data_IF_780866300673
#
_entry.id   IF_780866300673
#
_cell.length_a   1.000
_cell.length_b   1.000
_cell.length_c   1.000
_cell.angle_alpha   90.00
_cell.angle_beta   90.00
_cell.angle_gamma   90.00
#
_symmetry.space_group_name_H-M   'P 1'
#
loop_
_entity.id
_entity.type
_entity.pdbx_description
1 polymer ?
#
# COMPACT_ATOMS: atom_id res chain seq x y z
N UNK A 1 -3.36 7.88 16.95
CA UNK A 1 -3.20 7.51 15.68
C UNK A 1 -2.37 5.78 16.00
N UNK A 2 -3.03 4.87 15.77
CA UNK A 2 -2.71 3.69 15.68
C UNK A 2 -1.43 3.41 14.83
N UNK A 3 -0.27 2.56 15.84
CA UNK A 3 0.66 2.44 14.44
C UNK A 3 0.41 0.96 13.96
N UNK A 4 0.71 1.03 12.51
CA UNK A 4 0.52 0.40 11.72
C UNK A 4 1.27 -0.30 11.16
N UNK A 5 2.33 -1.50 11.34
CA UNK A 5 3.39 -2.30 10.78
C UNK A 5 2.30 -3.16 10.03
N UNK A 6 3.53 -3.27 8.55
CA UNK A 6 2.90 -4.08 7.48
C UNK A 6 4.21 -4.80 6.43
N UNK A 7 4.19 -6.11 6.39
CA UNK A 7 4.98 -7.07 6.33
C UNK A 7 4.69 -7.53 4.44
N UNK A 8 5.41 -7.29 3.54
CA UNK A 8 5.54 -7.70 2.44
C UNK A 8 7.31 -7.53 1.52
N UNK A 9 6.73 -8.04 0.63
CA UNK A 9 8.08 -8.82 -0.26
C UNK A 9 7.72 -7.41 -1.49
N UNK A 10 9.11 -6.99 -1.65
CA UNK A 10 9.32 -5.93 -2.89
C UNK A 10 10.89 -6.17 -3.54
N UNK A 11 10.30 -6.20 -4.49
CA UNK A 11 11.49 -6.90 -5.43
C UNK A 11 12.05 -8.49 -5.52
N UNK A 12 13.10 -8.12 -4.90
CA UNK A 12 14.27 -9.59 -3.93
C UNK A 12 13.83 -9.46 -2.18
N UNK A 13 13.43 -8.22 -1.35
CA UNK A 13 13.66 -8.02 -0.45
C UNK A 13 12.68 -8.23 0.05
N UNK A 14 12.48 -8.35 1.42
CA UNK A 14 11.47 -8.34 2.61
C UNK A 14 11.17 -7.06 3.16
N UNK A 15 10.13 -6.26 3.27
CA UNK A 15 9.81 -4.88 4.19
C UNK A 15 9.20 -4.94 5.39
N UNK A 16 9.56 -4.49 6.10
CA UNK A 16 8.80 -4.31 7.34
C UNK A 16 8.48 -2.30 7.56
N UNK A 17 7.33 -2.09 7.18
CA UNK A 17 7.20 -0.56 7.45
C UNK A 17 6.25 0.12 8.44
N UNK A 18 6.48 0.95 8.44
CA UNK A 18 5.20 1.57 9.51
C UNK A 18 4.38 2.49 8.36
N UNK A 19 3.55 2.54 8.60
CA UNK A 19 2.64 3.11 7.45
C UNK A 19 1.75 3.92 8.44
N UNK A 20 2.16 4.46 9.31
CA UNK A 20 1.90 6.02 9.91
C UNK A 20 2.82 7.07 9.82
N UNK A 21 4.01 6.66 8.49
CA UNK A 21 4.76 7.74 8.75
C UNK A 21 5.04 7.72 7.04
N UNK A 22 3.85 7.27 6.45
CA UNK A 22 3.63 7.50 5.05
C UNK A 22 2.65 8.44 4.67
N UNK A 23 2.82 9.48 4.03
CA UNK A 23 2.00 10.53 3.85
C UNK A 23 1.21 10.50 2.51
N UNK A 24 1.21 9.44 1.63
CA UNK A 24 0.92 9.41 0.39
C UNK A 24 0.34 7.95 -0.16
N UNK A 25 -0.69 7.49 -0.56
CA UNK A 25 -1.17 6.45 -1.40
C UNK A 25 -1.45 6.51 -2.70
N UNK A 26 -1.14 5.82 -3.37
CA UNK A 26 -1.88 5.47 -4.76
C UNK A 26 -2.34 4.38 -5.46
N UNK A 27 -3.31 4.34 -6.06
CA UNK A 27 -4.03 3.54 -7.21
C UNK A 27 -3.42 3.58 -8.87
N UNK A 28 -2.37 2.49 -8.99
CA UNK A 28 -2.25 2.80 -10.67
C UNK A 28 -3.86 2.05 -11.54
N UNK A 29 -3.40 2.91 -12.37
CA UNK A 29 -4.51 2.13 -13.42
C UNK A 29 -4.73 0.45 -13.24
N UNK A 30 -3.76 -0.13 -13.11
CA UNK A 30 -3.68 -1.85 -13.48
C UNK A 30 -3.98 -2.62 -12.00
N UNK A 31 -4.36 -1.52 -11.02
CA UNK A 31 -4.49 -1.92 -9.58
C UNK A 31 -3.42 -2.40 -9.15
N UNK A 32 -2.60 -1.74 -9.15
CA UNK A 32 -0.77 -1.87 -8.28
C UNK A 32 -1.39 -0.72 -7.14
N UNK A 33 -1.27 -0.87 -6.31
CA UNK A 33 -1.01 -0.02 -4.80
C UNK A 33 -0.35 0.50 -4.69
N UNK A 34 0.45 2.14 -4.92
CA UNK A 34 1.49 2.47 -4.43
C UNK A 34 2.00 3.42 -3.26
N UNK A 35 2.49 3.54 -2.66
CA UNK A 35 3.26 4.43 -1.66
C UNK A 35 4.32 4.93 -1.40
N UNK A 36 4.79 5.78 -1.10
CA UNK A 36 6.28 6.48 -0.98
C UNK A 36 6.81 6.22 0.58
N UNK A 37 7.92 5.83 0.56
CA UNK A 37 8.56 5.47 2.21
C UNK A 37 8.78 7.16 2.57
N UNK A 38 8.88 7.21 3.98
CA UNK A 38 9.18 7.90 4.85
C UNK A 38 10.73 9.16 3.90
N UNK A 39 11.03 9.89 3.79
CA UNK A 39 12.37 10.63 3.50
C UNK A 39 13.14 9.70 2.59
N UNK A 40 12.75 9.12 1.33
CA UNK A 40 13.12 8.53 0.50
C UNK A 40 12.27 8.39 -0.93
N UNK A 41 12.81 8.80 -1.81
CA UNK A 41 11.93 9.07 -3.35
C UNK A 41 11.60 7.72 -3.96
N UNK A 42 11.94 6.19 -3.03
CA UNK A 42 11.90 4.91 -3.69
C UNK A 42 9.98 5.29 -3.87
N UNK A 43 9.30 4.93 -4.67
CA UNK A 43 8.28 4.36 -4.79
C UNK A 43 7.96 2.83 -4.37
N UNK A 44 7.63 2.58 -3.42
CA UNK A 44 6.76 1.13 -3.48
C UNK A 44 5.56 0.60 -3.76
N UNK A 45 5.79 -0.34 -4.73
CA UNK A 45 4.58 -0.99 -5.56
C UNK A 45 4.47 -2.14 -5.09
N UNK A 46 3.06 -2.62 -4.25
CA UNK A 46 2.21 -3.69 -3.91
C UNK A 46 1.32 -4.20 -4.87
N UNK A 47 2.13 -5.33 -5.58
CA UNK A 47 1.08 -6.17 -6.46
C UNK A 47 0.20 -7.18 -5.27
N UNK A 48 -1.19 -7.12 -5.65
CA UNK A 48 -2.09 -7.62 -5.27
C UNK A 48 -2.07 -9.33 -5.26
N UNK A 49 -0.94 -9.86 -6.04
CA UNK A 49 -1.15 -11.13 -6.54
C UNK A 49 0.26 -11.54 -5.66
N UNK A 50 1.16 -10.72 -5.35
CA UNK A 50 2.17 -11.39 -4.98
C UNK A 50 2.01 -10.77 -3.20
N UNK A 51 1.55 -10.34 -2.64
CA UNK A 51 1.20 -9.81 -1.34
C UNK A 51 -0.52 -9.48 -1.11
N UNK A 52 -1.32 -10.19 -1.64
CA UNK A 52 -2.57 -9.98 -1.13
C UNK A 52 -3.10 -9.52 0.16
N UNK A 53 -2.45 -10.34 1.46
CA UNK A 53 -2.65 -10.13 2.59
C UNK A 53 -2.22 -8.27 2.94
N UNK A 54 -1.16 -8.17 2.55
CA UNK A 54 -0.61 -6.72 2.60
C UNK A 54 -1.25 -6.04 2.15
N UNK A 55 -1.36 -6.54 0.87
CA UNK A 55 -2.31 -4.94 0.05
C UNK A 55 -3.83 -4.99 0.52
N UNK A 56 -4.64 -5.95 0.84
CA UNK A 56 -5.68 -5.96 1.35
C UNK A 56 -5.51 -5.04 2.89
N UNK A 57 -4.50 -5.11 3.71
CA UNK A 57 -4.36 -4.54 4.83
C UNK A 57 -3.76 -2.96 4.93
N UNK A 58 -2.95 -2.84 3.87
CA UNK A 58 -2.90 -1.08 3.37
C UNK A 58 -4.06 -0.77 3.34
N UNK A 59 -5.10 -1.11 2.29
CA UNK A 59 -6.48 -0.33 1.52
C UNK A 59 -7.05 -0.52 2.69
N UNK A 60 -7.13 -1.38 4.20
CA UNK A 60 -8.24 -1.37 4.73
C UNK A 60 -7.86 -0.09 5.94
N UNK A 61 -6.75 -0.17 6.16
CA UNK A 61 -5.84 1.44 7.23
C UNK A 61 -5.98 2.04 6.51
N UNK A 62 -6.25 2.35 5.28
CA UNK A 62 -6.22 3.80 4.03
C UNK A 62 -7.71 4.27 4.69
N UNK A 63 -7.95 3.02 4.19
CA UNK A 63 -10.36 3.37 4.38
C UNK A 63 -10.26 3.89 5.86
N UNK A 64 -9.93 3.00 7.30
CA UNK A 64 -9.69 3.44 8.44
C UNK A 64 -8.91 5.06 9.04
N UNK A 65 -8.29 5.18 8.43
CA UNK A 65 -7.66 6.43 8.26
C UNK A 65 -8.40 7.92 7.89
N UNK A 66 -8.80 7.69 6.62
CA UNK A 66 -9.24 8.29 5.69
C UNK A 66 -10.56 8.64 5.54
N UNK A 67 -11.43 7.96 5.81
CA UNK A 67 -12.62 7.50 5.43
C UNK A 67 -12.87 7.46 3.71
N UNK A 68 -11.66 6.96 3.03
CA UNK A 68 -12.17 6.93 1.70
C UNK A 68 -11.26 5.91 1.29
N UNK A 69 -12.07 5.13 0.45
CA UNK A 69 -11.97 3.77 -0.21
C UNK A 69 -10.87 4.02 -1.24
N UNK A 70 -9.65 3.55 -1.81
CA UNK A 70 -9.06 3.50 -2.47
C UNK A 70 -8.89 2.55 -3.59
N UNK A 71 -9.80 2.64 -4.52
CA UNK A 71 -10.06 1.64 -5.58
C UNK A 71 -9.33 1.46 -6.38
N UNK A 72 -8.47 0.56 -5.79
CA UNK A 72 -7.37 -0.01 -6.91
C UNK A 72 -8.20 -1.21 -7.89
N UNK A 73 -9.41 -1.71 -7.48
CA UNK A 73 -10.10 -2.63 -8.12
C UNK A 73 -10.88 -2.63 -9.34
N UNK A 74 -10.17 -1.70 -10.65
CA UNK A 74 -10.76 -2.03 -12.16
C UNK A 74 -10.33 -2.82 -12.79
N UNK A 75 -11.22 -4.04 -12.78
CA UNK A 75 -11.42 -4.83 -13.94
C UNK A 75 -11.75 -3.87 -14.68
N UNK A 76 -10.78 -4.03 -15.82
CA UNK A 76 -11.36 -3.43 -17.12
C UNK A 76 -12.61 -4.13 -17.64
N UNK A 77 -13.72 -3.58 -18.26
CA UNK A 77 -14.85 -3.83 -18.76
C UNK A 77 -14.79 -4.40 -19.85
#
# INVERSE_FOLDING_TARGET
MCIMWVKFVYERNTYVVDLSQVSAFACAENGRLMFCLPHSPVQIIIHPQRNPDSYQEILDYVKNLTGLSLNCDRKTK
#
